data_IF_105096315381
#
_entry.id   IF_105096315381
#
_cell.length_a   1.000
_cell.length_b   1.000
_cell.length_c   1.000
_cell.angle_alpha   90.00
_cell.angle_beta   90.00
_cell.angle_gamma   90.00
#
_symmetry.space_group_name_H-M   'P 1'
#
loop_
_entity.id
_entity.type
_entity.pdbx_description
1 polymer ?
#
# COMPACT_ATOMS: atom_id res chain seq x y z
N UNK A 1 -1.53 -24.48 -0.63
CA UNK A 1 -3.14 -24.56 -1.77
C UNK A 1 -3.59 -23.87 -1.51
N UNK A 2 -4.50 -24.17 -0.73
CA UNK A 2 -6.51 -24.53 -0.72
C UNK A 2 -6.67 -22.95 -0.39
N UNK A 3 -5.91 -22.13 0.69
CA UNK A 3 -6.54 -20.87 0.90
C UNK A 3 -6.94 -19.86 -0.19
N UNK A 4 -5.66 -20.39 -1.26
CA UNK A 4 -5.78 -19.62 -2.44
C UNK A 4 -7.06 -19.95 -3.18
N UNK A 5 -6.95 -21.03 -3.40
CA UNK A 5 -8.17 -21.69 -4.23
C UNK A 5 -9.99 -21.05 -3.50
N UNK A 6 -9.86 -21.42 -2.25
CA UNK A 6 -10.76 -20.75 -1.52
C UNK A 6 -11.38 -19.29 -1.87
N UNK A 7 -10.86 -18.35 -2.11
CA UNK A 7 -10.58 -16.91 -2.10
C UNK A 7 -11.22 -16.90 -3.81
N UNK A 8 -10.49 -17.59 -4.89
CA UNK A 8 -10.39 -17.70 -6.15
C UNK A 8 -11.87 -17.82 -6.55
N UNK A 9 -12.48 -19.48 -5.69
CA UNK A 9 -13.56 -19.93 -6.16
C UNK A 9 -14.83 -19.29 -5.65
N UNK A 10 -14.20 -18.20 -5.11
CA UNK A 10 -15.85 -17.56 -4.03
C UNK A 10 -16.48 -18.10 -3.14
N UNK A 11 -15.39 -18.91 -2.42
CA UNK A 11 -16.59 -19.66 -1.17
C UNK A 11 -16.70 -19.12 -0.09
N UNK A 12 -17.94 -19.16 0.75
CA UNK A 12 -18.47 -18.46 1.91
C UNK A 12 -18.42 -17.23 1.76
N UNK A 13 -17.86 -16.63 2.52
CA UNK A 13 -18.15 -15.27 2.59
C UNK A 13 -17.44 -14.36 1.24
N UNK A 14 -16.55 -14.84 0.62
CA UNK A 14 -15.68 -13.71 -0.87
C UNK A 14 -16.44 -13.94 -1.88
N UNK A 15 -18.27 -14.77 -1.57
CA UNK A 15 -18.92 -14.88 -2.76
C UNK A 15 -20.18 -14.04 -2.36
N UNK A 16 -20.12 -13.12 -1.07
CA UNK A 16 -20.99 -12.33 -1.25
C UNK A 16 -20.81 -11.05 -1.48
N UNK A 17 -22.23 -10.83 -2.47
CA UNK A 17 -21.95 -9.26 -3.02
C UNK A 17 -21.91 -8.42 -2.11
N UNK A 18 -22.28 -8.23 -0.86
CA UNK A 18 -21.49 -6.96 0.08
C UNK A 18 -20.33 -7.08 0.48
N UNK A 19 -19.32 -8.00 0.36
CA UNK A 19 -18.10 -8.07 0.67
C UNK A 19 -17.47 -7.79 -0.60
N UNK A 20 -17.71 -8.02 -1.64
CA UNK A 20 -17.44 -7.05 -3.07
C UNK A 20 -17.35 -6.02 -3.14
N UNK A 21 -18.58 -5.06 -2.51
CA UNK A 21 -18.85 -3.43 -3.01
C UNK A 21 -17.86 -3.42 -1.76
N UNK A 22 -17.88 -3.55 -0.43
CA UNK A 22 -16.94 -3.82 0.38
C UNK A 22 -15.16 -3.13 -0.63
N UNK A 23 -15.15 -3.85 -0.93
CA UNK A 23 -13.36 -4.31 -1.61
C UNK A 23 -13.35 -2.61 -2.42
N UNK A 24 -14.61 -2.31 -3.13
CA UNK A 24 -13.92 -1.74 -4.10
C UNK A 24 -14.07 0.11 -3.42
N UNK A 25 -15.12 0.45 -2.11
CA UNK A 25 -14.82 1.32 -1.00
C UNK A 25 -13.92 1.66 0.07
N UNK A 26 -13.66 0.38 0.67
CA UNK A 26 -12.78 0.40 1.79
C UNK A 26 -11.39 0.01 1.44
N UNK A 27 -10.43 0.85 2.11
CA UNK A 27 -8.97 0.76 2.27
C UNK A 27 -8.57 -1.14 2.46
N UNK A 28 -7.92 -1.49 1.64
CA UNK A 28 -7.55 -2.87 1.12
C UNK A 28 -7.18 -3.94 2.63
N UNK A 29 -6.54 -2.83 3.41
CA UNK A 29 -5.94 -3.62 4.58
C UNK A 29 -7.07 -3.94 5.74
N UNK A 30 -7.73 -2.74 5.53
CA UNK A 30 -9.10 -3.14 6.49
C UNK A 30 -9.76 -3.79 5.82
N UNK A 31 -10.17 -4.20 4.54
CA UNK A 31 -10.80 -5.44 3.58
C UNK A 31 -10.29 -6.48 4.34
N UNK A 32 -9.13 -6.92 3.93
CA UNK A 32 -8.12 -8.24 4.71
C UNK A 32 -8.57 -8.43 6.15
N UNK A 33 -8.37 -7.49 6.56
CA UNK A 33 -8.89 -7.67 8.42
C UNK A 33 -10.18 -7.57 8.97
N UNK A 34 -11.15 -7.32 7.84
CA UNK A 34 -12.70 -7.85 8.26
C UNK A 34 -12.93 -9.23 7.81
N UNK A 35 -12.70 -9.10 6.30
CA UNK A 35 -13.13 -10.68 5.56
C UNK A 35 -11.81 -11.56 5.46
N UNK A 36 -10.72 -11.46 6.08
CA UNK A 36 -9.68 -12.26 5.58
C UNK A 36 -9.68 -13.40 6.63
N UNK A 37 -10.08 -13.47 7.42
CA UNK A 37 -10.24 -14.58 9.05
C UNK A 37 -10.56 -15.74 8.04
N UNK A 38 -11.47 -16.08 6.89
CA UNK A 38 -11.60 -17.31 6.41
C UNK A 38 -10.07 -18.00 5.81
N UNK A 39 -8.76 -16.96 5.31
CA UNK A 39 -8.11 -17.47 4.85
C UNK A 39 -6.92 -16.85 5.43
N UNK A 40 -6.48 -17.10 6.77
CA UNK A 40 -5.71 -16.49 7.77
C UNK A 40 -3.98 -16.50 6.83
N UNK A 41 -3.92 -17.19 6.32
CA UNK A 41 -2.58 -17.62 5.62
C UNK A 41 -2.41 -16.17 4.44
N UNK A 42 -3.63 -16.88 4.04
CA UNK A 42 -3.43 -15.38 2.82
C UNK A 42 -3.58 -14.24 3.03
N UNK A 43 -4.46 -13.42 4.14
CA UNK A 43 -4.46 -12.85 4.91
C UNK A 43 -3.43 -11.99 5.24
N UNK A 44 -2.41 -12.77 6.06
CA UNK A 44 -1.42 -12.82 6.43
C UNK A 44 -0.43 -12.02 5.07
N UNK A 45 -0.09 -12.13 4.24
CA UNK A 45 0.74 -12.32 3.35
C UNK A 45 0.15 -11.00 2.90
N UNK A 46 -1.31 -10.97 2.63
CA UNK A 46 -1.68 -9.09 1.64
C UNK A 46 -1.79 -9.01 2.52
N UNK A 47 -1.73 -8.65 3.76
CA UNK A 47 -1.67 -7.22 4.64
C UNK A 47 0.14 -7.24 4.87
N UNK A 48 1.01 -7.73 4.14
CA UNK A 48 2.30 -8.23 4.92
C UNK A 48 2.73 -7.02 3.00
N UNK A 49 2.31 -7.74 2.15
CA UNK A 49 2.40 -6.90 0.87
C UNK A 49 2.02 -5.98 0.74
N UNK A 50 0.99 -5.57 1.38
CA UNK A 50 -0.03 -4.33 1.61
C UNK A 50 0.80 -3.13 2.61
N UNK A 51 1.57 -3.88 3.56
CA UNK A 51 2.52 -2.60 4.38
C UNK A 51 3.80 -2.35 3.30
N UNK A 52 4.07 -2.32 2.40
CA UNK A 52 5.17 -2.32 1.69
C UNK A 52 4.83 -1.04 0.80
N UNK A 53 5.99 -0.23 1.27
CA UNK A 53 5.99 1.14 0.44
C UNK A 53 6.35 0.89 -1.05
N UNK A 54 5.32 0.96 -2.04
CA UNK A 54 5.49 0.83 -3.63
C UNK A 54 6.10 1.49 -3.89
N UNK A 55 6.78 2.89 -3.71
CA UNK A 55 7.00 3.70 -4.31
C UNK A 55 8.60 4.09 -4.09
N UNK A 56 9.61 4.57 -4.97
CA UNK A 56 10.64 4.96 -4.22
C UNK A 56 11.04 6.55 -3.59
N UNK A 57 9.89 7.04 -3.97
CA UNK A 57 9.89 8.25 -2.93
C UNK A 57 10.06 8.19 -1.13
N UNK A 58 9.39 6.91 -0.85
CA UNK A 58 9.28 6.94 0.45
C UNK A 58 10.64 6.15 1.03
N UNK A 59 11.96 5.84 -0.14
CA UNK A 59 13.14 5.59 0.18
C UNK A 59 13.73 7.35 0.25
N UNK A 60 13.42 7.76 -1.26
CA UNK A 60 13.98 8.76 -0.90
C UNK A 60 14.63 10.02 0.10
N UNK A 61 12.76 10.13 0.51
CA UNK A 61 12.23 11.03 2.21
C UNK A 61 13.47 10.41 3.25
N UNK A 62 13.10 9.27 3.64
CA UNK A 62 14.24 8.25 3.96
C UNK A 62 15.67 8.56 3.95
N UNK A 63 16.29 8.32 2.59
CA UNK A 63 17.71 9.22 2.50
C UNK A 63 18.01 10.46 2.70
N UNK A 64 17.04 11.44 2.18
CA UNK A 64 16.95 12.63 2.88
C UNK A 64 16.93 13.54 4.06
N UNK A 65 16.39 12.26 5.18
CA UNK A 65 16.66 12.94 6.73
C UNK A 65 17.91 12.00 6.95
N UNK A 66 18.34 11.44 6.08
CA UNK A 66 19.30 10.36 6.84
C UNK A 66 20.36 11.27 6.46
N UNK A 67 20.72 12.00 5.03
CA UNK A 67 21.70 12.96 4.77
C UNK A 67 21.58 14.30 5.63
N UNK A 68 20.63 14.31 6.02
CA UNK A 68 20.04 15.92 6.94
C UNK A 68 20.78 15.74 8.29
N UNK A 69 20.53 14.33 9.01
CA UNK A 69 21.36 13.54 10.47
C UNK A 69 22.51 13.98 10.30
N UNK A 70 23.04 13.19 9.08
CA UNK A 70 24.74 12.99 8.81
C UNK A 70 24.88 14.03 8.09
N UNK A 71 24.95 15.45 8.66
CA UNK A 71 25.25 16.70 7.58
C UNK A 71 26.41 16.76 8.17
N UNK A 72 27.56 17.47 7.22
CA UNK A 72 29.07 18.13 7.35
C UNK A 72 29.40 18.08 8.92
N UNK A 73 28.27 18.91 9.44
CA UNK A 73 28.82 19.27 10.97
C UNK A 73 28.62 18.06 12.08
N UNK A 74 27.58 17.28 11.43
CA UNK A 74 27.50 15.71 12.63
C UNK A 74 27.59 14.74 11.89
N UNK A 75 29.11 14.68 11.27
CA UNK A 75 29.75 13.19 10.59
C UNK A 75 29.88 11.98 11.79
N UNK A 76 29.77 12.67 13.31
CA UNK A 76 30.67 11.53 14.19
C UNK A 76 29.26 10.64 14.52
N UNK A 77 28.66 10.85 14.00
CA UNK A 77 27.14 9.69 15.04
C UNK A 77 28.12 8.26 14.11
N UNK A 78 27.07 7.24 14.76
CA UNK A 78 27.71 5.97 14.57
C UNK A 78 26.41 5.57 13.22
N UNK A 79 26.54 4.96 12.62
CA UNK A 79 25.75 4.80 11.41
C UNK A 79 24.26 4.35 12.51
N UNK A 80 24.34 3.00 13.35
CA UNK A 80 23.19 2.58 14.10
C UNK A 80 22.50 3.89 15.10
N UNK A 81 22.88 4.85 15.25
CA UNK A 81 22.34 5.78 15.57
C UNK A 81 21.53 6.63 14.90
N UNK A 82 22.07 6.76 13.55
CA UNK A 82 21.68 7.50 12.37
C UNK A 82 20.33 6.73 12.09
N UNK A 83 20.34 5.37 12.19
CA UNK A 83 19.61 4.21 11.50
C UNK A 83 18.36 5.09 12.55
N UNK A 84 18.81 4.62 13.89
CA UNK A 84 17.56 4.90 14.93
C UNK A 84 16.69 5.92 14.99
N UNK A 85 17.69 6.87 14.23
CA UNK A 85 17.06 8.95 14.50
C UNK A 85 15.92 8.55 13.31
N UNK A 86 16.58 7.91 12.02
CA UNK A 86 15.67 7.75 11.11
C UNK A 86 14.24 7.85 11.13
N UNK A 87 14.47 6.28 11.78
CA UNK A 87 13.09 5.65 12.73
C UNK A 87 12.29 6.51 12.98
N UNK A 88 12.72 7.39 14.54
CA UNK A 88 12.13 7.75 15.30
C UNK A 88 11.33 9.09 14.29
N UNK A 89 12.39 9.80 13.50
CA UNK A 89 11.51 10.51 12.73
C UNK A 89 10.56 10.45 12.00
N UNK A 90 10.50 9.45 10.97
CA UNK A 90 9.50 8.87 10.35
C UNK A 90 8.59 8.38 10.79
N UNK A 91 8.41 7.64 11.94
CA UNK A 91 7.72 6.96 13.45
C UNK A 91 6.95 7.87 13.66
N UNK A 92 7.50 9.11 13.94
CA UNK A 92 6.78 10.24 14.89
C UNK A 92 5.88 11.04 13.55
N UNK A 93 6.54 11.45 12.32
CA UNK A 93 5.83 12.04 11.19
C UNK A 93 4.91 11.19 10.74
N UNK A 94 4.84 9.86 10.71
CA UNK A 94 3.04 9.26 10.53
C UNK A 94 2.56 9.50 11.30
N UNK A 95 2.57 8.96 12.97
CA UNK A 95 1.86 9.24 14.19
C UNK A 95 1.65 10.65 14.01
N UNK A 96 2.16 11.71 14.09
CA UNK A 96 1.37 12.95 13.52
C UNK A 96 0.47 13.57 12.17
N UNK A 97 0.93 12.30 11.30
CA UNK A 97 0.37 12.61 10.17
C UNK A 97 -1.32 11.79 10.41
N UNK A 98 -1.38 10.47 10.94
CA UNK A 98 -2.49 10.09 11.69
C UNK A 98 -3.32 10.70 12.37
N UNK A 99 -2.90 11.28 13.13
CA UNK A 99 -3.75 12.28 14.43
C UNK A 99 -4.12 13.25 14.18
N UNK A 100 -3.80 13.81 13.10
CA UNK A 100 -4.53 15.06 12.32
C UNK A 100 -5.99 14.78 12.03
N UNK A 101 -6.75 15.46 13.04
CA UNK A 101 -8.17 15.68 12.76
C UNK A 101 -8.55 15.53 11.41
N UNK A 102 -9.27 14.50 10.66
CA UNK A 102 -9.63 14.37 9.91
C UNK A 102 -8.76 13.12 8.42
N UNK A 103 -7.69 12.68 8.78
CA UNK A 103 -6.73 11.94 8.00
C UNK A 103 -7.76 10.79 7.80
N UNK A 104 -8.81 10.80 6.52
CA UNK A 104 -9.08 9.65 5.85
C UNK A 104 -7.61 8.74 5.07
N UNK A 105 -7.70 7.53 5.39
CA UNK A 105 -6.95 6.67 4.51
C UNK A 105 -6.94 7.01 2.55
N UNK A 106 -6.63 7.12 1.76
CA UNK A 106 -6.95 7.40 0.57
C UNK A 106 -7.33 5.97 -0.08
N UNK A 107 -7.95 5.50 -0.10
CA UNK A 107 -8.83 4.60 -1.07
C UNK A 107 -8.65 4.51 -2.36
N UNK A 108 -7.75 3.93 -2.44
CA UNK A 108 -7.16 3.95 -4.13
C UNK A 108 -7.98 2.46 -4.46
N UNK A 109 -8.61 2.63 -5.20
CA UNK A 109 -9.73 1.74 -6.09
C UNK A 109 -8.57 0.49 -7.02
N UNK A 110 -9.53 -1.01 -6.36
CA UNK A 110 -8.16 -2.00 -6.56
C UNK A 110 -8.48 -2.75 -8.07
N UNK A 111 -9.76 -2.09 -8.51
CA UNK A 111 -10.26 -2.42 -9.64
C UNK A 111 -9.65 -1.36 -10.75
N UNK A 112 -8.59 -1.94 -11.42
CA UNK A 112 -7.73 -1.14 -12.71
C UNK A 112 -8.83 -1.74 -13.67
N UNK A 113 -9.41 -0.98 -14.86
CA UNK A 113 -10.59 -0.97 -15.64
C UNK A 113 -10.09 -2.27 -16.31
N UNK A 114 -10.64 -3.11 -16.42
CA UNK A 114 -10.32 -4.36 -17.79
C UNK A 114 -11.69 -3.85 -18.82
N UNK A 115 -11.20 -3.44 -19.80
CA UNK A 115 -12.00 -3.63 -21.14
C UNK A 115 -13.15 -2.63 -21.72
N UNK A 116 -12.93 -1.68 -22.22
CA UNK A 116 -13.33 -1.14 -23.58
C UNK A 116 -12.60 0.20 -24.08
N UNK A 117 -11.53 -0.32 -24.75
CA UNK A 117 -10.65 0.06 -26.29
C UNK A 117 -11.17 -0.56 -27.19
N UNK A 118 -12.15 0.11 -27.90
CA UNK A 118 -12.48 0.21 -29.60
C UNK A 118 -12.12 1.04 -29.68
N UNK A 119 -10.84 0.94 -30.04
CA UNK A 119 -10.37 1.79 -31.27
C UNK A 119 -10.15 1.73 -32.33
N UNK A 120 -11.31 1.65 -33.46
CA UNK A 120 -10.98 1.70 -34.51
C UNK A 120 -11.22 3.34 -34.96
N UNK A 121 -9.95 3.52 -35.40
CA UNK A 121 -9.43 4.60 -36.39
C UNK A 121 -8.10 4.53 -36.90
N UNK A 122 -7.86 4.01 -37.98
CA UNK A 122 -6.69 4.03 -38.99
C UNK A 122 -7.20 4.99 -39.85
N UNK A 123 -6.23 6.28 -39.53
CA UNK A 123 -6.05 7.87 -40.49
C UNK A 123 -4.41 7.45 -40.61
N UNK A 124 -4.34 7.22 -42.19
CA UNK A 124 -3.24 7.68 -42.61
C UNK A 124 -1.93 8.78 -42.58
N UNK A 125 -1.37 8.76 -42.46
CA UNK A 125 0.02 9.65 -42.36
C UNK A 125 0.28 9.27 -43.80
N UNK A 126 -0.11 10.16 -44.90
CA UNK A 126 0.79 10.20 -45.86
C UNK A 126 2.24 10.92 -45.95
N UNK A 127 3.55 9.87 -46.25
CA UNK A 127 4.65 10.85 -46.54
C UNK A 127 4.40 12.29 -47.51
#
# INVERSE_FOLDING_TARGET
>A
MMQLAHYQDKEGVFGKQFVRSHAKEMPPAKWWDKYGKAVPILCSVACSVLAQPVCASAAERNWSIYGSIKSERRTRLKHITSDRLVFCHEALHLRLKLRKSGYKEPTVKWESDSDDDDSSDEEDLKC
#
